data_IF_337052372595
#
_entry.id   IF_337052372595
#
_cell.length_a   1.000
_cell.length_b   1.000
_cell.length_c   1.000
_cell.angle_alpha   90.00
_cell.angle_beta   90.00
_cell.angle_gamma   90.00
#
_symmetry.space_group_name_H-M   'P 1'
#
loop_
_entity.id
_entity.type
_entity.pdbx_description
1 polymer ?
#
# COMPACT_ATOMS: atom_id res chain seq x y z
N UNK A 1 -7.84 23.66 9.74
CA UNK A 1 -7.60 22.82 9.01
C UNK A 1 -7.67 21.23 9.41
N UNK A 2 -8.34 20.43 8.29
CA UNK A 2 -8.84 19.18 8.81
C UNK A 2 -7.58 18.05 7.59
N UNK A 3 -6.22 17.92 8.50
CA UNK A 3 -5.41 16.73 8.28
C UNK A 3 -6.11 15.53 7.10
N UNK A 4 -5.79 15.04 5.91
CA UNK A 4 -6.43 14.48 5.12
C UNK A 4 -6.19 12.65 5.85
N UNK A 5 -7.42 12.23 5.36
CA UNK A 5 -7.38 10.99 6.02
C UNK A 5 -6.08 10.07 5.71
N UNK A 6 -5.42 9.88 4.53
CA UNK A 6 -4.72 9.30 3.96
C UNK A 6 -2.93 9.62 4.37
N UNK A 7 -2.84 11.19 4.67
CA UNK A 7 -2.18 12.04 6.00
C UNK A 7 -1.63 11.10 7.00
N UNK A 8 -3.07 10.98 7.72
CA UNK A 8 -2.57 10.61 9.14
C UNK A 8 -2.52 9.01 9.05
N UNK A 9 -2.76 8.33 7.76
CA UNK A 9 -2.49 7.13 7.57
C UNK A 9 -0.87 7.04 7.76
N UNK A 10 -0.89 7.61 6.80
CA UNK A 10 1.04 7.37 6.46
C UNK A 10 1.74 8.16 7.87
N UNK A 11 1.38 8.98 8.77
CA UNK A 11 1.52 9.47 10.04
C UNK A 11 1.95 8.02 11.28
N UNK A 12 0.69 6.79 10.66
CA UNK A 12 0.48 6.15 11.81
C UNK A 12 1.62 4.71 11.41
N UNK A 13 2.42 4.70 10.24
CA UNK A 13 3.11 3.51 9.83
C UNK A 13 4.25 4.42 9.52
N UNK A 14 4.52 5.27 9.11
CA UNK A 14 6.00 6.03 8.79
C UNK A 14 7.48 5.61 9.16
N UNK A 15 6.99 5.66 11.11
CA UNK A 15 7.60 5.63 11.73
C UNK A 15 8.32 3.56 12.47
N UNK A 16 7.30 3.06 11.66
CA UNK A 16 7.12 1.33 12.06
C UNK A 16 8.23 1.00 11.21
N UNK A 17 9.02 1.28 10.38
CA UNK A 17 9.73 0.63 9.92
C UNK A 17 10.84 1.06 9.81
N UNK A 18 12.27 0.23 10.30
CA UNK A 18 13.44 0.25 10.31
C UNK A 18 14.67 -0.29 9.42
N UNK A 19 13.97 -1.05 9.05
CA UNK A 19 15.16 -2.03 8.12
C UNK A 19 14.70 -1.30 6.20
N UNK A 20 13.31 -1.35 6.52
CA UNK A 20 13.13 -0.68 4.91
C UNK A 20 12.98 1.08 5.53
N UNK A 21 13.48 1.02 4.54
CA UNK A 21 13.23 3.06 3.91
C UNK A 21 12.23 3.30 3.04
N UNK A 22 10.97 3.94 3.74
CA UNK A 22 9.70 4.53 3.40
C UNK A 22 9.75 6.20 2.90
N UNK A 23 9.78 6.22 1.68
CA UNK A 23 9.68 7.70 0.97
C UNK A 23 7.97 8.10 0.60
N UNK A 24 7.33 9.41 0.63
CA UNK A 24 6.12 9.52 0.55
C UNK A 24 6.26 10.19 -0.29
N UNK A 25 5.72 9.91 -1.84
CA UNK A 25 5.76 10.56 -2.86
C UNK A 25 4.45 11.30 -3.32
N UNK A 26 4.46 12.82 -3.06
CA UNK A 26 3.47 13.99 -3.61
C UNK A 26 3.75 14.03 -4.97
N UNK A 27 3.21 13.40 -5.57
CA UNK A 27 2.80 13.81 -7.11
C UNK A 27 1.77 13.93 -7.64
N UNK A 28 1.73 15.02 -8.09
CA UNK A 28 0.72 15.94 -8.75
C UNK A 28 -0.09 15.70 -10.05
N UNK A 29 0.45 14.52 -10.31
CA UNK A 29 0.49 14.24 -11.73
C UNK A 29 -0.84 12.74 -11.88
N UNK A 30 -1.60 12.85 -12.96
CA UNK A 30 -2.95 11.84 -13.13
C UNK A 30 -1.63 10.58 -13.57
N UNK A 31 -0.82 10.03 -13.46
CA UNK A 31 0.11 8.95 -13.59
C UNK A 31 -0.29 7.48 -12.86
N UNK A 32 -0.92 7.87 -11.64
CA UNK A 32 -1.28 7.11 -11.06
C UNK A 32 -0.50 6.66 -10.30
N UNK A 33 1.25 7.08 -9.74
CA UNK A 33 1.70 6.53 -8.77
C UNK A 33 1.30 6.01 -7.39
N UNK A 34 2.06 5.67 -7.06
CA UNK A 34 1.56 4.97 -5.34
C UNK A 34 1.96 5.90 -4.69
N UNK A 35 1.57 5.86 -3.04
CA UNK A 35 1.73 7.13 -2.29
C UNK A 35 3.19 7.23 -1.85
N UNK A 36 3.73 6.06 -1.63
CA UNK A 36 4.79 5.31 -1.26
C UNK A 36 5.71 4.64 -1.72
N UNK A 37 6.94 5.33 -1.92
CA UNK A 37 8.01 3.83 -2.01
C UNK A 37 8.76 3.58 -0.71
N UNK A 38 9.20 2.13 -0.86
CA UNK A 38 9.76 1.28 0.01
C UNK A 38 11.08 0.69 -0.43
N UNK A 39 12.27 1.01 -0.27
CA UNK A 39 13.75 0.42 -0.36
C UNK A 39 14.28 -0.27 1.11
N UNK A 40 14.49 -1.97 0.75
CA UNK A 40 15.02 -2.36 1.65
C UNK A 40 16.42 -2.88 1.13
N UNK A 41 17.09 -3.42 2.19
CA UNK A 41 18.42 -4.27 2.23
C UNK A 41 18.57 -4.99 3.06
N UNK A 42 18.23 -6.08 3.20
CA UNK A 42 18.49 -7.23 4.42
C UNK A 42 20.07 -7.88 4.22
N UNK A 43 19.97 -8.00 2.87
CA UNK A 43 21.26 -8.46 2.82
C UNK A 43 22.04 -7.99 1.02
N UNK A 44 23.44 -8.52 0.67
CA UNK A 44 23.56 -7.75 -0.55
C UNK A 44 22.58 -8.79 -1.94
N UNK A 45 22.17 -9.62 -1.08
CA UNK A 45 21.15 -10.70 -2.23
C UNK A 45 20.16 -10.10 -1.65
N UNK A 46 19.39 -9.92 -0.91
CA UNK A 46 18.09 -9.24 -0.43
C UNK A 46 17.72 -8.05 -0.14
N UNK A 47 17.67 -7.37 -1.69
CA UNK A 47 17.23 -6.22 -1.96
C UNK A 47 16.80 -5.94 -2.75
N UNK A 48 16.29 -4.52 -2.93
CA UNK A 48 15.06 -4.23 -3.83
C UNK A 48 14.37 -3.01 -3.43
N UNK A 49 12.87 -3.15 -3.90
CA UNK A 49 11.90 -2.14 -3.60
C UNK A 49 10.73 -2.41 -4.49
N UNK A 50 9.54 -2.09 -3.03
CA UNK A 50 8.17 -1.99 -3.48
C UNK A 50 7.35 -0.80 -3.50
N UNK A 51 6.30 -0.85 -4.16
CA UNK A 51 5.29 0.24 -3.71
C UNK A 51 4.50 0.15 -2.98
N UNK A 52 3.55 1.13 -1.81
CA UNK A 52 2.60 1.35 -1.57
C UNK A 52 1.53 2.00 -1.49
N UNK A 53 0.37 1.85 -2.04
CA UNK A 53 -0.68 2.88 -2.22
C UNK A 53 -1.52 2.77 -1.06
N UNK A 54 -1.98 4.55 0.08
CA UNK A 54 -2.63 4.57 1.09
C UNK A 54 -4.02 4.78 0.19
N UNK A 55 -4.95 3.69 0.99
CA UNK A 55 -6.27 4.24 1.01
C UNK A 55 -7.02 4.32 2.65
N UNK A 56 -7.68 4.68 2.80
CA UNK A 56 -8.45 5.10 4.14
C UNK A 56 -10.00 5.10 3.33
N UNK A 57 -10.88 4.29 3.48
CA UNK A 57 -12.17 3.71 3.45
C UNK A 57 -13.27 4.33 4.08
N UNK A 58 -14.30 4.60 3.71
CA UNK A 58 -16.02 4.87 4.18
C UNK A 58 -16.82 3.81 3.81
N UNK A 59 -16.70 2.39 4.72
CA UNK A 59 -17.61 1.81 4.22
C UNK A 59 -16.86 0.49 3.24
N UNK A 60 -16.98 -0.31 2.44
CA UNK A 60 -17.08 -1.30 1.99
C UNK A 60 -15.64 -0.91 0.25
N UNK A 61 -16.10 0.31 0.24
CA UNK A 61 -15.77 0.34 -1.46
C UNK A 61 -14.30 0.88 -0.91
N UNK A 62 -13.01 0.87 -1.87
CA UNK A 62 -12.34 1.09 -1.88
C UNK A 62 -11.82 2.03 -3.38
N UNK A 63 -11.86 3.04 -3.61
CA UNK A 63 -11.52 3.93 -4.64
C UNK A 63 -10.46 4.17 -5.25
N UNK A 64 -9.79 3.57 -6.66
CA UNK A 64 -9.00 3.48 -7.29
C UNK A 64 -9.58 4.46 -8.80
N UNK A 65 -8.57 5.22 -9.08
CA UNK A 65 -8.91 5.88 -9.88
C UNK A 65 -8.02 4.91 -11.34
N UNK A 66 -8.60 5.26 -12.41
CA UNK A 66 -8.64 4.09 -13.78
C UNK A 66 -6.64 4.50 -13.85
N UNK A 67 -6.51 5.31 -13.51
CA UNK A 67 -4.41 5.92 -13.63
C UNK A 67 -4.03 5.16 -12.49
N UNK A 68 -4.71 4.76 -11.18
CA UNK A 68 -4.21 4.10 -10.42
C UNK A 68 -4.03 2.18 -10.47
N UNK A 69 -5.40 2.01 -11.23
CA UNK A 69 -5.74 0.81 -11.65
C UNK A 69 -4.45 0.25 -12.83
N UNK A 70 -4.27 0.92 -13.48
CA UNK A 70 -3.40 0.72 -14.36
C UNK A 70 -2.06 0.78 -14.12
N UNK A 71 -1.26 1.01 -13.62
CA UNK A 71 -0.27 1.57 -12.93
C UNK A 71 0.13 0.28 -12.11
N UNK A 72 -0.71 0.04 -11.34
CA UNK A 72 -0.69 -1.56 -10.48
C UNK A 72 -0.25 -2.45 -11.01
N UNK A 73 -1.68 -2.60 -12.14
CA UNK A 73 -2.20 -3.73 -13.40
C UNK A 73 -0.40 -4.00 -13.79
N UNK A 74 0.15 -2.91 -14.40
CA UNK A 74 1.27 -3.15 -15.80
C UNK A 74 2.51 -3.08 -14.49
N UNK A 75 2.59 -2.76 -13.62
CA UNK A 75 4.10 -2.57 -13.15
C UNK A 75 4.35 -4.12 -12.19
N UNK A 76 2.85 -4.56 -11.75
CA UNK A 76 3.19 -6.05 -11.26
C UNK A 76 3.07 -7.14 -12.69
N UNK A 77 2.30 -6.78 -13.83
CA UNK A 77 2.75 -7.87 -14.71
C UNK A 77 4.24 -7.88 -15.06
N UNK A 78 4.72 -6.24 -15.24
CA UNK A 78 6.10 -6.44 -15.73
C UNK A 78 6.89 -6.75 -14.94
N UNK A 79 6.56 -7.39 -13.54
CA UNK A 79 7.96 -7.31 -12.68
C UNK A 79 8.59 -6.98 -11.57
N UNK A 80 7.28 -5.98 -11.71
CA UNK A 80 7.58 -4.91 -10.06
C UNK A 80 6.74 -5.22 -9.05
N UNK A 81 6.54 -5.01 -7.95
CA UNK A 81 6.11 -4.87 -6.73
C UNK A 81 5.05 -4.20 -6.06
N UNK A 82 4.17 -3.87 -5.88
CA UNK A 82 3.57 -2.89 -5.54
C UNK A 82 2.44 -3.48 -4.73
N UNK A 83 1.75 -3.10 -3.61
CA UNK A 83 0.83 -3.65 -2.69
C UNK A 83 -0.50 -2.17 -2.79
N UNK A 84 -1.76 -2.31 -2.12
CA UNK A 84 -2.52 -1.33 -1.90
C UNK A 84 -3.19 -1.58 -0.30
N UNK A 85 -3.11 -0.34 0.75
CA UNK A 85 -3.26 -0.87 1.45
C UNK A 85 -4.63 -0.05 2.45
N UNK A 86 -5.37 -0.20 2.46
CA UNK A 86 -6.78 0.01 2.95
C UNK A 86 -6.98 -0.11 4.50
N UNK A 87 -7.17 1.11 5.01
CA UNK A 87 -8.21 1.29 6.04
C UNK A 87 -9.25 1.81 6.86
N UNK A 88 -9.87 1.57 7.53
CA UNK A 88 -11.23 2.50 8.00
C UNK A 88 -10.99 3.71 8.01
N UNK A 89 -12.34 4.94 8.21
CA UNK A 89 -11.34 5.97 8.21
C UNK A 89 -12.00 5.76 9.90
N UNK A 90 -11.30 6.26 11.03
CA UNK A 90 -11.68 6.23 12.11
C UNK A 90 -10.64 4.89 13.05
N UNK A 91 -11.37 3.91 13.26
CA UNK A 91 -10.45 2.97 13.40
C UNK A 91 -10.78 1.40 12.80
N UNK A 92 -9.33 0.44 12.69
CA UNK A 92 -9.65 -0.93 11.94
C UNK A 92 -8.07 -1.04 11.99
N UNK A 93 -8.22 -2.42 11.29
CA UNK A 93 -6.79 -2.88 10.40
C UNK A 93 -6.97 -2.13 9.22
N UNK A 94 -5.91 -2.98 8.49
CA UNK A 94 -4.92 -2.48 7.56
C UNK A 94 -5.27 -3.58 6.33
N UNK A 95 -5.90 -3.90 5.47
CA UNK A 95 -6.05 -4.74 5.08
C UNK A 95 -5.14 -4.17 3.89
N UNK A 96 -4.15 -5.70 2.85
CA UNK A 96 -3.17 -5.49 2.12
C UNK A 96 -3.65 -6.32 1.16
N UNK A 97 -3.64 -5.59 -0.48
CA UNK A 97 -4.10 -6.50 -1.27
C UNK A 97 -2.81 -6.16 -2.41
N UNK A 98 -2.48 -6.96 -2.82
CA UNK A 98 -1.29 -7.31 -3.79
C UNK A 98 -2.22 -6.13 -5.21
N UNK A 99 -1.02 -5.30 -5.86
CA UNK A 99 -1.34 -4.78 -6.75
C UNK A 99 -1.92 -5.31 -8.04
N UNK A 100 -1.27 -6.53 -8.54
CA UNK A 100 -2.14 -7.47 -9.37
C UNK A 100 -3.29 -7.70 -9.33
N UNK A 101 -3.97 -7.29 -8.05
CA UNK A 101 -5.56 -7.51 -7.59
C UNK A 101 -6.62 -5.94 -7.97
N UNK A 102 -5.75 -4.65 -8.19
CA UNK A 102 -6.27 -3.41 -8.14
C UNK A 102 -7.35 -3.62 -8.83
N UNK A 103 -7.46 -4.25 -9.98
CA UNK A 103 -8.50 -4.08 -10.81
C UNK A 103 -10.01 -4.74 -9.96
N UNK A 104 -9.96 -5.75 -9.46
CA UNK A 104 -11.01 -6.57 -8.74
C UNK A 104 -11.43 -5.81 -7.31
N UNK A 105 -10.32 -5.27 -6.59
CA UNK A 105 -10.25 -4.67 -5.34
C UNK A 105 -11.06 -3.22 -5.90
N UNK A 106 -11.26 -2.66 -6.75
CA UNK A 106 -12.12 -1.63 -7.24
C UNK A 106 -13.57 -1.98 -7.57
N UNK A 107 -13.24 -3.16 -8.46
CA UNK A 107 -14.76 -3.53 -8.23
C UNK A 107 -15.63 -4.36 -7.41
N UNK A 108 -14.56 -5.09 -6.14
CA UNK A 108 -15.55 -6.07 -5.02
C UNK A 108 -15.42 -4.94 -3.66
N UNK A 109 -14.54 -4.33 -3.82
CA UNK A 109 -14.05 -3.71 -2.75
C UNK A 109 -13.55 -4.30 -1.29
N UNK A 110 -14.13 -4.07 0.16
CA UNK A 110 -13.63 -4.77 0.71
C UNK A 110 -13.75 -6.55 1.46
N UNK A 111 -14.79 -6.66 0.48
CA UNK A 111 -15.56 -8.07 0.20
C UNK A 111 -14.48 -9.00 -0.43
N UNK A 112 -13.23 -8.42 -1.27
CA UNK A 112 -12.66 -9.03 -1.67
C UNK A 112 -11.48 -9.47 -0.33
N UNK A 113 -10.95 -11.14 -0.45
CA UNK A 113 -10.07 -10.91 0.43
C UNK A 113 -8.86 -10.64 0.06
N UNK A 114 -8.00 -10.09 1.39
CA UNK A 114 -7.13 -9.10 1.57
C UNK A 114 -6.21 -10.54 1.72
N UNK A 115 -4.48 -9.82 1.05
CA UNK A 115 -3.52 -11.12 1.64
C UNK A 115 -3.04 -11.17 2.80
N UNK A 116 -3.34 -10.29 3.71
CA UNK A 116 -2.91 -9.88 5.14
C UNK A 116 -4.26 -9.01 5.47
N UNK A 117 -4.99 -9.22 6.84
CA UNK A 117 -5.17 -8.04 7.78
C UNK A 117 -4.45 -8.04 8.99
N UNK A 118 -4.00 -6.72 9.64
CA UNK A 118 -2.80 -6.19 9.98
C UNK A 118 -3.80 -5.35 10.82
N UNK A 119 -3.27 -5.55 12.38
CA UNK A 119 -3.89 -4.35 13.42
C UNK A 119 -3.04 -3.77 13.97
N UNK A 120 -1.62 -4.22 14.21
CA UNK A 120 -0.92 -3.15 14.77
C UNK A 120 0.44 -3.02 13.78
N UNK A 121 1.01 -1.56 13.65
CA UNK A 121 1.24 -0.99 12.91
C UNK A 121 2.72 -1.82 12.71
N UNK A 122 3.45 -2.31 13.89
CA UNK A 122 4.78 -2.56 14.24
C UNK A 122 4.73 -4.23 13.34
N UNK A 123 3.69 -4.82 12.90
CA UNK A 123 3.97 -6.15 12.66
C UNK A 123 3.66 -6.04 10.58
N UNK A 124 3.80 -4.72 10.37
CA UNK A 124 4.00 -4.36 8.92
C UNK A 124 5.14 -4.69 8.09
N UNK A 125 6.38 -4.35 8.93
CA UNK A 125 7.52 -4.36 8.28
C UNK A 125 7.99 -6.03 8.25
N UNK A 126 7.76 -6.68 8.97
CA UNK A 126 7.54 -8.16 8.91
C UNK A 126 7.19 -8.61 7.97
N UNK A 127 5.90 -8.19 7.72
CA UNK A 127 4.93 -9.23 6.86
C UNK A 127 5.63 -8.71 5.45
N UNK A 128 5.37 -7.78 5.24
CA UNK A 128 6.30 -6.93 3.51
C UNK A 128 7.47 -7.68 3.64
N UNK A 129 8.76 -7.73 4.54
CA UNK A 129 9.87 -8.28 4.48
C UNK A 129 9.86 -9.83 4.07
N UNK A 130 8.49 -10.35 4.20
CA UNK A 130 8.54 -12.02 4.10
C UNK A 130 8.20 -12.02 2.80
N UNK A 131 7.28 -10.88 2.28
CA UNK A 131 6.28 -11.17 0.93
C UNK A 131 7.38 -10.84 -0.44
N UNK A 132 8.76 -10.08 0.35
CA UNK A 132 9.56 -9.59 -0.56
C UNK A 132 10.66 -10.22 -0.73
N UNK A 133 11.35 -10.59 0.11
CA UNK A 133 12.59 -11.42 0.27
C UNK A 133 11.77 -13.72 0.29
#
# INVERSE_FOLDING_TARGET
MTTKPETRFWKRIKDKFTKVTLTRIEAVTPLGLPDVLAVYKITDKQRGQFWIELKVTTGNKVKLSPGQISWHMSHNTNGGCSFIMATPLGRGGMSIYSGSCALRLAKEGLSLEPCALIHEPCDLEPWFLDQVT
#
